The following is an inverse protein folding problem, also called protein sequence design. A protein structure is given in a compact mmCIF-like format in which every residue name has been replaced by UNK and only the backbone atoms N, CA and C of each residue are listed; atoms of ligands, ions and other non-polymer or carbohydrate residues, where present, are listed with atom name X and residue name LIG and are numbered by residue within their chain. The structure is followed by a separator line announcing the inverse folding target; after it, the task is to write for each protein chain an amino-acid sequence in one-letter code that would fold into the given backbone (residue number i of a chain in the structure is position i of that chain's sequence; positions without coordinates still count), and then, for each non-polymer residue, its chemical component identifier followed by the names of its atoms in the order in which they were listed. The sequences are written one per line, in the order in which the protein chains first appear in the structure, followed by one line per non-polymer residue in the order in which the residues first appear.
data_IF_760154179662
#
_entry.id   IF_760154179662
#
_cell.length_a   1.000
_cell.length_b   1.000
_cell.length_c   1.000
_cell.angle_alpha   90.00
_cell.angle_beta   90.00
_cell.angle_gamma   90.00
#
_symmetry.space_group_name_H-M   'P 1'
#
loop_
_entity.id
_entity.type
_entity.pdbx_description
1 polymer ?
#
# COMPACT_ATOMS: atom_id res chain seq x y z
N UNK A 1 -57.06 64.72 -7.32
CA UNK A 1 -57.30 63.46 -7.69
C UNK A 1 -56.30 63.03 -8.79
N UNK A 2 -55.23 62.19 -8.46
CA UNK A 2 -54.01 61.90 -9.81
C UNK A 2 -54.53 60.81 -10.67
N UNK A 3 -54.13 61.21 -11.74
CA UNK A 3 -53.80 60.56 -13.26
C UNK A 3 -53.34 59.03 -13.28
N UNK A 4 -54.02 58.04 -13.57
CA UNK A 4 -53.56 56.79 -13.70
C UNK A 4 -52.57 56.18 -15.27
N UNK A 5 -51.54 55.83 -14.39
CA UNK A 5 -50.66 55.51 -15.55
C UNK A 5 -51.04 54.48 -16.09
N UNK A 6 -50.32 54.17 -17.56
CA UNK A 6 -50.48 52.90 -18.30
C UNK A 6 -49.22 52.35 -18.00
N UNK A 7 -49.90 50.66 -18.20
CA UNK A 7 -48.65 49.80 -18.08
C UNK A 7 -47.70 49.89 -19.40
N UNK A 8 -46.75 49.62 -19.13
CA UNK A 8 -45.86 49.23 -20.38
C UNK A 8 -45.39 47.87 -20.62
N UNK A 9 -46.37 47.29 -21.88
CA UNK A 9 -45.67 45.97 -21.87
C UNK A 9 -43.94 45.63 -22.18
N UNK A 10 -43.69 44.94 -21.72
CA UNK A 10 -42.18 43.95 -21.63
C UNK A 10 -42.22 42.84 -22.82
N UNK A 11 -41.73 43.27 -23.60
CA UNK A 11 -41.05 41.89 -24.86
C UNK A 11 -41.01 40.53 -24.00
N UNK A 12 -41.35 39.39 -24.60
CA UNK A 12 -40.72 38.05 -24.11
C UNK A 12 -39.39 37.58 -24.54
N UNK A 13 -38.30 37.57 -23.10
CA UNK A 13 -37.15 37.25 -24.04
C UNK A 13 -37.05 35.43 -23.69
N UNK A 14 -37.43 35.17 -24.53
CA UNK A 14 -37.19 33.82 -24.78
C UNK A 14 -35.58 33.88 -25.54
N UNK A 15 -34.78 33.37 -24.30
CA UNK A 15 -33.30 32.85 -24.21
C UNK A 15 -33.07 32.16 -23.88
N UNK A 16 -33.46 30.66 -24.57
CA UNK A 16 -33.24 29.35 -23.92
C UNK A 16 -31.48 29.50 -23.39
N UNK A 17 -30.97 29.87 -22.38
CA UNK A 17 -29.68 29.42 -21.86
C UNK A 17 -29.57 27.79 -21.94
N UNK A 18 -28.43 27.29 -23.66
CA UNK A 18 -28.11 26.50 -24.00
C UNK A 18 -26.95 25.65 -22.98
N UNK A 19 -27.39 25.11 -21.83
CA UNK A 19 -26.32 24.98 -20.58
C UNK A 19 -25.33 23.94 -21.41
N UNK A 20 -24.23 24.44 -21.97
CA UNK A 20 -22.89 23.59 -22.37
C UNK A 20 -22.37 22.53 -21.28
N UNK A 21 -23.03 21.63 -21.90
CA UNK A 21 -22.56 20.27 -20.51
C UNK A 21 -20.76 20.44 -20.43
N UNK A 22 -20.37 20.13 -19.50
CA UNK A 22 -19.16 20.35 -19.42
C UNK A 22 -18.24 19.27 -19.81
N UNK A 23 -17.08 19.54 -21.27
CA UNK A 23 -16.58 18.72 -22.04
C UNK A 23 -15.75 17.96 -21.35
N UNK A 24 -15.92 16.90 -20.80
CA UNK A 24 -14.55 15.72 -20.20
C UNK A 24 -14.12 15.57 -21.20
N UNK A 25 -12.40 16.09 -20.31
CA UNK A 25 -11.25 15.91 -20.96
C UNK A 25 -11.11 14.35 -21.35
N UNK A 26 -10.56 13.95 -22.45
CA UNK A 26 -10.47 12.57 -22.35
C UNK A 26 -9.22 11.98 -22.05
N UNK A 27 -9.21 11.40 -20.93
CA UNK A 27 -8.81 10.72 -20.04
C UNK A 27 -7.61 10.62 -20.38
N UNK A 28 -6.19 11.28 -20.10
CA UNK A 28 -4.76 10.90 -20.70
C UNK A 28 -4.36 11.60 -21.45
N UNK A 29 -4.92 12.83 -21.79
CA UNK A 29 -4.28 13.94 -22.72
C UNK A 29 -3.68 14.42 -21.56
N UNK A 30 -2.29 14.74 -21.70
CA UNK A 30 -1.51 15.42 -21.33
C UNK A 30 -0.90 16.88 -21.63
N UNK A 31 -1.37 17.84 -20.77
CA UNK A 31 -1.50 19.24 -21.41
C UNK A 31 0.32 19.39 -22.17
N UNK A 32 0.21 19.96 -23.13
CA UNK A 32 1.82 19.91 -24.30
C UNK A 32 2.13 21.16 -23.89
N UNK A 33 2.13 22.04 -22.44
CA UNK A 33 2.59 22.73 -21.64
C UNK A 33 2.79 22.17 -20.69
N UNK A 34 4.46 22.52 -20.43
CA UNK A 34 5.28 21.63 -19.31
C UNK A 34 6.08 22.83 -18.94
N UNK A 35 5.68 23.03 -17.13
CA UNK A 35 6.59 23.93 -16.42
C UNK A 35 8.21 23.71 -16.79
N UNK A 36 8.67 24.98 -17.21
CA UNK A 36 10.09 24.61 -17.07
C UNK A 36 10.64 25.33 -15.30
N UNK A 37 11.34 24.48 -14.41
CA UNK A 37 12.20 24.67 -13.62
C UNK A 37 11.39 24.04 -12.20
N UNK A 38 12.09 24.21 -11.18
CA UNK A 38 11.15 23.51 -9.59
C UNK A 38 10.16 24.06 -8.89
N UNK A 39 9.61 23.07 -9.04
CA UNK A 39 7.96 23.58 -8.29
C UNK A 39 8.77 24.15 -6.75
N UNK A 40 7.97 25.37 -7.25
CA UNK A 40 7.96 26.26 -5.70
C UNK A 40 6.48 26.25 -5.20
N UNK A 41 6.21 26.96 -4.03
CA UNK A 41 4.93 27.26 -3.42
C UNK A 41 5.05 28.29 -2.84
N UNK A 42 3.73 29.43 -3.07
CA UNK A 42 3.87 30.89 -2.21
C UNK A 42 3.75 29.90 -0.77
N UNK A 43 4.27 30.81 0.17
CA UNK A 43 4.68 30.77 1.55
C UNK A 43 3.88 31.71 2.67
N UNK A 44 3.05 31.76 3.16
CA UNK A 44 2.18 32.47 3.95
C UNK A 44 3.32 33.55 4.86
N UNK A 45 3.11 35.20 4.32
CA UNK A 45 4.42 35.86 4.80
C UNK A 45 5.52 36.25 3.91
N UNK A 46 5.67 35.45 2.93
CA UNK A 46 7.05 35.56 2.07
C UNK A 46 6.39 36.03 0.91
N UNK A 47 7.03 37.68 0.75
CA UNK A 47 6.55 38.30 -0.71
C UNK A 47 7.52 37.72 -1.91
N UNK A 48 6.67 37.26 -2.91
CA UNK A 48 7.66 36.82 -4.17
C UNK A 48 6.68 36.59 -5.21
N UNK A 49 6.50 38.16 -5.87
CA UNK A 49 5.87 38.04 -7.19
C UNK A 49 6.44 37.29 -8.35
N UNK A 50 7.53 36.87 -8.29
CA UNK A 50 7.45 35.85 -9.03
C UNK A 50 7.04 34.38 -9.16
N UNK A 51 5.99 34.03 -8.24
CA UNK A 51 5.54 33.04 -8.22
C UNK A 51 4.08 33.06 -8.78
N UNK A 52 3.60 34.01 -9.10
CA UNK A 52 2.31 34.69 -9.79
C UNK A 52 2.81 34.45 -11.59
N UNK A 53 3.67 34.22 -11.90
CA UNK A 53 4.74 33.68 -12.90
C UNK A 53 4.71 32.29 -13.27
N UNK A 54 4.51 31.73 -14.21
CA UNK A 54 5.42 29.76 -14.37
C UNK A 54 5.90 29.95 -15.83
N UNK A 55 7.19 30.02 -16.19
CA UNK A 55 7.34 29.61 -17.32
C UNK A 55 6.78 28.12 -18.59
N UNK A 56 6.20 28.07 -19.30
CA UNK A 56 6.54 27.13 -19.19
C UNK A 56 6.79 26.50 -20.66
N UNK A 57 7.07 25.23 -21.24
CA UNK A 57 7.80 24.72 -22.76
C UNK A 57 6.55 24.43 -23.87
N UNK A 58 6.26 24.34 -24.65
CA UNK A 58 5.24 23.67 -25.54
C UNK A 58 6.02 22.51 -25.94
N UNK A 59 5.85 21.23 -26.17
CA UNK A 59 6.56 19.91 -25.87
C UNK A 59 5.99 20.17 -27.52
N UNK A 60 4.97 20.54 -28.11
CA UNK A 60 4.39 19.85 -29.76
C UNK A 60 5.01 21.23 -30.39
N UNK A 61 5.26 22.03 -29.99
CA UNK A 61 5.93 23.51 -31.04
C UNK A 61 7.41 23.69 -30.61
N UNK A 62 8.47 22.62 -30.53
CA UNK A 62 9.68 23.31 -30.42
C UNK A 62 10.18 23.73 -29.29
N UNK A 63 9.46 22.90 -28.17
CA UNK A 63 10.08 23.72 -27.12
C UNK A 63 10.17 25.33 -27.19
N UNK A 64 8.72 25.92 -27.30
CA UNK A 64 8.41 27.58 -27.22
C UNK A 64 8.16 27.87 -26.01
N UNK A 65 8.63 29.05 -25.54
CA UNK A 65 8.68 29.39 -24.04
C UNK A 65 7.36 30.40 -23.66
N UNK A 66 6.00 29.74 -23.11
CA UNK A 66 5.10 30.27 -22.89
C UNK A 66 5.09 30.53 -21.46
N UNK A 67 5.04 31.85 -21.02
CA UNK A 67 4.76 32.48 -19.86
C UNK A 67 2.94 32.53 -19.15
N UNK A 68 2.72 31.67 -17.70
CA UNK A 68 1.35 31.79 -17.61
C UNK A 68 1.52 33.04 -16.13
N UNK A 69 0.61 33.65 -16.92
CA UNK A 69 0.41 34.31 -15.28
C UNK A 69 -0.78 34.29 -14.56
N UNK A 70 -0.85 34.34 -13.09
CA UNK A 70 -1.98 34.16 -12.28
C UNK A 70 -3.23 35.53 -12.70
N UNK A 71 -4.50 35.25 -12.70
CA UNK A 71 -5.39 36.00 -13.14
C UNK A 71 -6.54 35.99 -11.96
N UNK A 72 -6.40 35.46 -11.23
CA UNK A 72 -7.71 34.92 -10.00
C UNK A 72 -7.90 36.59 -9.44
N UNK A 73 -6.86 37.15 -9.06
CA UNK A 73 -6.59 38.21 -7.89
C UNK A 73 -6.36 39.23 -9.29
N UNK A 74 -5.90 40.03 -8.86
CA UNK A 74 -5.17 41.59 -9.32
C UNK A 74 -4.16 41.55 -8.50
N UNK A 75 -3.06 41.30 -9.32
CA UNK A 75 -1.68 41.65 -8.66
C UNK A 75 -1.47 42.85 -7.61
N UNK A 76 -1.47 43.87 -7.86
CA UNK A 76 -1.98 44.55 -6.10
C UNK A 76 -2.35 44.23 -5.08
N UNK A 77 -3.81 43.62 -5.35
CA UNK A 77 -4.64 43.57 -4.53
C UNK A 77 -4.17 41.98 -3.52
N UNK A 78 -3.12 41.55 -3.85
CA UNK A 78 -2.70 40.49 -3.48
C UNK A 78 -1.97 40.62 -1.66
N UNK A 79 -2.73 39.99 -0.95
CA UNK A 79 -2.09 40.32 0.28
C UNK A 79 -1.70 38.74 0.43
N UNK A 80 -0.14 38.90 0.82
CA UNK A 80 0.85 37.56 1.23
C UNK A 80 1.00 36.77 2.32
N UNK A 81 0.12 37.82 3.55
CA UNK A 81 -0.27 37.50 4.64
C UNK A 81 -1.49 36.66 4.75
N UNK A 82 -2.15 36.72 3.90
CA UNK A 82 -3.91 36.30 3.64
C UNK A 82 -3.71 34.65 3.29
N UNK A 83 -3.93 33.80 3.95
CA UNK A 83 -3.82 32.22 3.64
C UNK A 83 -4.98 32.20 2.59
N UNK A 84 -5.97 32.56 2.18
CA UNK A 84 -7.00 32.31 1.04
C UNK A 84 -6.41 32.81 -0.10
N UNK A 85 -5.47 33.96 0.19
CA UNK A 85 -4.74 34.60 -1.55
C UNK A 85 -3.61 33.24 -1.78
N UNK A 86 -2.71 33.03 -0.75
CA UNK A 86 -2.10 32.05 -0.82
C UNK A 86 -2.52 30.69 -1.40
N UNK A 87 -3.69 30.12 -0.78
CA UNK A 87 -3.71 28.96 -1.25
C UNK A 87 -5.11 29.15 -2.62
N UNK A 88 -5.30 30.25 -3.25
CA UNK A 88 -5.74 30.60 -4.64
C UNK A 88 -4.70 30.10 -5.72
N UNK A 89 -3.19 31.20 -4.91
CA UNK A 89 -2.05 30.90 -5.86
C UNK A 89 -1.75 29.94 -6.11
N UNK A 90 -1.61 29.01 -5.15
CA UNK A 90 -1.03 27.44 -5.18
C UNK A 90 -1.89 26.75 -5.00
N UNK A 91 -3.48 26.70 -5.85
CA UNK A 91 -4.27 25.96 -6.43
C UNK A 91 -4.14 26.10 -7.72
N UNK A 92 -3.87 27.27 -8.03
CA UNK A 92 -3.31 28.13 -9.92
C UNK A 92 -2.03 26.91 -9.94
N UNK A 93 -0.85 27.39 -9.41
CA UNK A 93 -0.06 26.61 -9.54
C UNK A 93 0.01 25.11 -9.89
N UNK A 94 -1.29 24.31 -8.49
CA UNK A 94 -0.99 22.79 -8.47
C UNK A 94 -1.93 22.65 -9.77
N UNK A 95 -2.90 23.21 -10.52
CA UNK A 95 -3.21 22.76 -11.59
C UNK A 95 -2.61 23.20 -13.03
N UNK A 96 -1.62 24.09 -12.89
CA UNK A 96 -0.36 23.96 -14.21
C UNK A 96 0.48 22.88 -13.88
N UNK A 97 1.26 22.58 -12.89
CA UNK A 97 2.04 21.05 -12.72
C UNK A 97 0.93 19.93 -12.91
N UNK A 98 -0.41 19.54 -12.32
CA UNK A 98 -1.17 18.49 -12.77
C UNK A 98 -1.58 18.49 -14.00
N UNK A 99 -1.93 19.76 -14.83
CA UNK A 99 -1.98 19.29 -15.99
C UNK A 99 -0.78 18.54 -17.04
N UNK A 100 0.52 19.51 -16.63
CA UNK A 100 1.69 18.79 -16.87
C UNK A 100 2.10 17.62 -16.81
N UNK A 101 1.19 16.40 -15.92
CA UNK A 101 1.38 15.64 -15.45
C UNK A 101 2.63 15.44 -14.34
N UNK A 102 3.61 16.43 -14.00
CA UNK A 102 4.05 16.45 -12.74
C UNK A 102 3.59 16.55 -11.59
N UNK A 103 3.08 15.50 -11.09
CA UNK A 103 2.67 15.68 -9.13
C UNK A 103 3.94 15.36 -8.36
N UNK A 104 3.70 16.77 -7.50
CA UNK A 104 4.75 16.70 -6.56
C UNK A 104 4.29 15.90 -5.56
N UNK A 105 4.42 14.19 -6.10
CA UNK A 105 4.49 13.23 -5.04
C UNK A 105 5.38 13.18 -4.66
N UNK A 106 6.50 14.01 -3.69
CA UNK A 106 7.25 13.38 -2.55
C UNK A 106 7.17 11.85 -2.47
N UNK A 107 7.65 10.68 -3.08
CA UNK A 107 7.04 9.31 -2.62
C UNK A 107 8.31 9.27 -2.00
N UNK A 108 8.74 9.40 -0.96
CA UNK A 108 9.55 8.79 0.23
C UNK A 108 9.38 7.63 0.85
N UNK A 109 10.08 6.72 -0.04
CA UNK A 109 10.46 5.11 -0.55
C UNK A 109 10.69 4.49 0.64
N UNK A 110 10.03 3.03 1.06
CA UNK A 110 9.69 2.46 2.48
C UNK A 110 10.99 1.85 2.61
N UNK A 111 11.45 1.97 4.05
CA UNK A 111 12.46 1.26 4.08
C UNK A 111 12.34 -0.06 4.42
N UNK A 112 13.11 -1.59 4.43
CA UNK A 112 13.03 -2.88 4.63
C UNK A 112 12.71 -2.53 6.18
N UNK A 113 13.31 -1.58 7.38
CA UNK A 113 13.02 -1.73 8.86
C UNK A 113 11.15 -1.49 8.96
N UNK A 114 10.99 -0.39 8.40
CA UNK A 114 9.37 0.02 8.46
C UNK A 114 8.67 -0.98 8.02
N UNK A 115 9.02 -1.86 6.84
CA UNK A 115 7.64 -3.03 5.84
C UNK A 115 8.10 -4.43 7.15
N UNK A 116 8.97 -4.44 8.03
CA UNK A 116 9.27 -5.40 8.40
C UNK A 116 8.90 -5.05 10.13
N UNK A 117 8.55 -3.75 10.70
CA UNK A 117 7.50 -3.20 11.57
C UNK A 117 6.18 -3.32 11.74
N UNK A 118 5.58 -3.12 10.25
CA UNK A 118 4.43 -3.07 9.44
C UNK A 118 3.73 -4.64 9.61
N UNK A 119 4.84 -5.32 9.08
CA UNK A 119 4.22 -7.10 9.22
C UNK A 119 4.57 -7.01 10.12
N UNK A 120 5.20 -7.14 11.64
CA UNK A 120 5.27 -7.28 13.18
C UNK A 120 3.95 -7.04 13.75
N UNK A 121 3.92 -5.95 13.69
CA UNK A 121 2.71 -5.05 14.25
C UNK A 121 1.68 -6.25 13.98
N UNK A 122 0.96 -6.17 12.72
CA UNK A 122 0.07 -7.26 12.71
C UNK A 122 0.15 -9.03 12.75
N UNK A 123 1.30 -9.55 13.09
CA UNK A 123 1.26 -10.79 13.25
C UNK A 123 1.06 -10.89 14.95
N UNK A 124 2.14 -10.41 15.43
CA UNK A 124 1.88 -9.71 17.20
C UNK A 124 -0.10 -9.56 17.60
N UNK A 125 -0.64 -8.92 16.46
CA UNK A 125 -2.37 -8.44 16.91
C UNK A 125 -2.84 -9.76 16.40
N UNK A 126 -2.42 -10.94 15.72
CA UNK A 126 -2.51 -12.15 15.27
C UNK A 126 -2.56 -13.21 16.64
N UNK A 127 -1.29 -13.40 16.68
CA UNK A 127 -1.44 -14.29 18.12
C UNK A 127 -1.99 -13.70 19.05
N UNK A 128 -2.30 -12.29 19.37
CA UNK A 128 -2.94 -12.02 20.47
C UNK A 128 -4.34 -12.42 20.67
N UNK A 129 -4.99 -12.20 19.56
CA UNK A 129 -6.03 -12.67 19.04
C UNK A 129 -6.19 -14.47 18.93
N UNK A 130 -5.29 -15.06 19.13
CA UNK A 130 -5.04 -16.90 19.04
C UNK A 130 -5.18 -16.47 20.59
N UNK A 131 -4.42 -16.49 21.19
CA UNK A 131 -4.00 -16.47 23.26
C UNK A 131 -5.62 -15.89 23.36
N UNK A 132 -5.75 -14.88 23.30
CA UNK A 132 -7.03 -14.72 24.08
C UNK A 132 -8.41 -15.19 23.70
N UNK A 133 -8.81 -16.11 24.60
CA UNK A 133 -10.29 -16.51 24.44
C UNK A 133 -11.23 -15.07 24.85
N UNK A 134 -11.12 -14.60 24.85
CA UNK A 134 -12.39 -13.41 24.92
C UNK A 134 -12.00 -12.25 23.72
N UNK A 135 -10.87 -12.15 22.71
CA UNK A 135 -10.68 -11.27 21.70
C UNK A 135 -10.34 -10.23 22.25
N UNK A 136 -9.94 -9.69 20.90
CA UNK A 136 -9.06 -8.11 20.97
C UNK A 136 -10.07 -7.36 20.23
N UNK A 137 -9.87 -6.39 20.34
CA UNK A 137 -10.37 -5.03 19.32
C UNK A 137 -8.97 -4.69 18.57
N UNK A 138 -9.12 -4.81 17.24
CA UNK A 138 -8.29 -4.09 16.30
C UNK A 138 -7.78 -2.52 16.33
N UNK A 139 -6.40 -2.12 16.52
CA UNK A 139 -6.42 -0.72 16.76
C UNK A 139 -7.39 -0.16 15.16
N UNK A 140 -7.53 0.98 15.25
CA UNK A 140 -7.86 1.78 14.61
C UNK A 140 -6.51 2.30 13.59
N UNK A 141 -6.46 2.27 12.35
CA UNK A 141 -5.30 2.52 11.10
C UNK A 141 -4.62 4.19 11.69
N UNK A 142 -5.70 4.86 12.29
CA UNK A 142 -4.70 6.21 13.22
C UNK A 142 -3.88 5.95 13.95
N UNK A 143 -4.41 5.22 14.76
CA UNK A 143 -3.66 4.65 15.58
C UNK A 143 -2.43 3.94 15.43
N UNK A 144 -2.15 2.62 14.84
CA UNK A 144 -1.10 2.40 14.16
C UNK A 144 -0.44 3.47 13.46
N UNK A 145 -0.54 4.24 12.70
CA UNK A 145 0.05 5.19 12.13
C UNK A 145 1.00 5.88 13.24
N UNK A 146 0.09 6.31 14.56
CA UNK A 146 0.75 6.92 15.08
C UNK A 146 1.74 6.40 16.07
N UNK A 147 1.64 5.56 16.41
CA UNK A 147 2.77 4.35 16.83
C UNK A 147 3.81 3.70 15.80
N UNK A 148 3.69 4.04 15.09
CA UNK A 148 4.62 3.89 13.97
C UNK A 148 5.60 5.18 13.40
N UNK A 149 4.75 6.24 14.05
CA UNK A 149 5.69 7.83 13.79
C UNK A 149 6.10 7.75 14.96
N UNK A 150 5.85 7.55 16.15
CA UNK A 150 6.63 7.38 17.53
C UNK A 150 7.48 6.80 17.18
N UNK A 151 7.86 5.42 16.47
CA UNK A 151 9.18 4.60 16.55
C UNK A 151 9.55 5.23 15.50
N UNK A 152 9.35 5.81 14.41
CA UNK A 152 10.21 6.20 12.94
C UNK A 152 10.56 7.35 13.13
N UNK A 153 9.91 8.69 13.73
CA UNK A 153 9.95 9.52 12.94
C UNK A 153 11.82 10.22 14.09
N UNK A 154 12.40 11.23 13.20
CA UNK A 154 13.59 11.90 13.81
C UNK A 154 14.81 10.54 13.55
N UNK A 155 14.16 9.16 13.66
CA UNK A 155 15.87 8.32 13.28
C UNK A 155 16.19 8.25 11.82
N UNK A 156 17.71 7.71 12.20
CA UNK A 156 18.44 7.83 10.68
C UNK A 156 18.59 6.51 10.45
N UNK A 157 18.17 5.83 9.70
CA UNK A 157 18.12 4.68 8.94
C UNK A 157 19.26 4.36 8.01
N UNK A 158 19.85 3.03 7.72
CA UNK A 158 21.17 2.76 7.14
C UNK A 158 20.46 1.92 6.20
N UNK A 159 20.99 2.75 4.81
CA UNK A 159 20.39 1.97 3.30
C UNK A 159 21.23 0.62 3.31
N UNK A 160 20.94 0.26 2.38
CA UNK A 160 21.47 -1.19 1.96
C UNK A 160 22.89 -1.10 1.47
N UNK A 161 23.29 -0.19 1.07
CA UNK A 161 24.52 0.21 1.30
C UNK A 161 25.60 0.65 2.22
N UNK A 162 24.87 0.73 3.41
CA UNK A 162 25.36 1.46 4.85
C UNK A 162 25.41 3.00 4.79
N UNK A 163 24.74 3.47 3.70
CA UNK A 163 25.25 4.83 4.18
C UNK A 163 23.61 5.48 4.70
N UNK A 164 23.93 6.75 5.96
CA UNK A 164 22.83 7.08 6.46
C UNK A 164 21.70 8.10 6.12
N UNK A 165 20.71 7.73 5.64
CA UNK A 165 19.36 8.26 5.29
C UNK A 165 19.01 9.14 5.51
N UNK A 166 18.50 10.42 5.36
CA UNK A 166 17.94 11.61 6.05
C UNK A 166 17.11 10.82 7.45
N UNK A 167 16.99 11.89 8.34
CA UNK A 167 16.42 11.49 9.34
C UNK A 167 14.51 11.37 9.13
N UNK A 168 14.10 10.13 9.50
CA UNK A 168 12.97 9.71 9.06
C UNK A 168 11.68 10.95 9.49
N UNK A 169 10.93 11.44 8.34
CA UNK A 169 9.92 12.19 8.57
C UNK A 169 8.57 11.36 8.56
N UNK A 170 7.23 12.26 9.18
CA UNK A 170 5.94 11.72 10.00
C UNK A 170 5.72 10.99 8.23
N UNK A 171 4.86 9.62 8.35
CA UNK A 171 4.10 9.04 7.20
C UNK A 171 2.64 10.37 7.31
N UNK A 172 2.87 10.33 6.45
CA UNK A 172 1.24 11.03 6.09
C UNK A 172 0.14 10.05 5.99
N UNK A 173 -1.45 10.21 6.08
CA UNK A 173 -2.15 8.66 6.17
C UNK A 173 -2.14 8.22 4.88
N UNK A 174 -2.42 8.82 3.77
CA UNK A 174 -2.55 8.16 2.50
C UNK A 174 -1.40 7.45 2.62
N UNK A 175 -0.08 7.59 1.77
CA UNK A 175 1.25 6.83 1.68
C UNK A 175 1.09 5.45 3.04
N UNK A 176 0.86 5.68 3.94
CA UNK A 176 0.63 5.11 5.01
C UNK A 176 -0.58 3.77 4.88
N UNK A 177 -1.58 4.19 4.57
CA UNK A 177 -2.68 3.29 4.39
C UNK A 177 -2.64 2.69 3.39
N UNK A 178 -2.45 2.81 2.71
CA UNK A 178 -1.54 2.14 1.02
C UNK A 178 -0.83 1.38 1.02
N UNK A 179 0.44 1.39 2.10
CA UNK A 179 1.66 0.82 2.18
C UNK A 179 0.34 -0.45 3.12
N UNK A 180 -0.24 -0.04 4.34
CA UNK A 180 -0.26 -1.42 5.28
C UNK A 180 -1.40 -2.03 4.36
N UNK A 181 -2.45 -1.46 3.89
CA UNK A 181 -3.36 -2.75 2.76
C UNK A 181 -2.66 -3.58 2.58
N UNK A 182 -1.75 -3.21 1.15
CA UNK A 182 -0.61 -4.34 0.63
C UNK A 182 0.14 -5.26 1.50
N UNK A 183 0.76 -4.78 2.44
CA UNK A 183 1.43 -5.65 3.17
C UNK A 183 0.79 -6.68 3.68
N UNK A 184 -0.38 -5.87 4.44
CA UNK A 184 -1.06 -7.05 5.37
C UNK A 184 -2.25 -8.16 4.67
N UNK A 185 -2.53 -7.87 3.48
CA UNK A 185 -3.60 -8.44 2.55
C UNK A 185 -3.63 -9.71 2.93
N UNK A 186 -2.38 -10.36 3.08
CA UNK A 186 -3.00 -11.83 3.07
C UNK A 186 -3.44 -11.76 4.93
N UNK A 187 -2.56 -11.16 6.00
CA UNK A 187 -2.67 -11.17 7.51
C UNK A 187 -4.06 -10.77 8.44
N UNK A 188 -4.88 -9.54 6.98
CA UNK A 188 -5.99 -9.40 7.39
C UNK A 188 -7.41 -9.89 7.63
N UNK A 189 -7.80 -10.63 6.46
CA UNK A 189 -8.90 -11.65 6.54
C UNK A 189 -8.55 -12.76 7.84
N UNK A 190 -7.20 -13.03 8.00
CA UNK A 190 -7.21 -14.10 9.16
C UNK A 190 -7.28 -13.42 10.94
N UNK A 191 -6.71 -12.19 10.79
CA UNK A 191 -7.10 -11.40 12.11
C UNK A 191 -8.54 -10.77 12.09
N UNK A 192 -9.27 -10.60 11.26
CA UNK A 192 -10.94 -10.74 10.98
C UNK A 192 -12.09 -11.81 11.01
N UNK A 193 -11.68 -12.80 11.06
CA UNK A 193 -12.03 -14.25 11.19
C UNK A 193 -11.84 -14.07 12.97
N UNK A 194 -10.68 -13.90 13.54
CA UNK A 194 -10.54 -14.00 14.80
C UNK A 194 -11.50 -13.08 16.08
N UNK A 195 -11.33 -11.82 14.92
CA UNK A 195 -12.34 -10.68 15.72
C UNK A 195 -13.61 -11.10 15.92
N UNK A 196 -14.19 -11.59 14.59
CA UNK A 196 -15.39 -11.42 14.35
C UNK A 196 -16.44 -11.99 15.34
N UNK A 197 -16.36 -11.81 16.68
CA UNK A 197 -17.40 -12.21 17.49
C UNK A 197 -17.15 -11.84 19.39
N UNK A 198 -16.32 -10.74 19.17
CA UNK A 198 -15.63 -10.33 20.63
C UNK A 198 -15.23 -8.99 20.90
N UNK A 199 -15.40 -8.91 22.21
CA UNK A 199 -15.63 -7.43 23.11
C UNK A 199 -14.51 -7.60 23.19
N UNK A 200 -13.57 -7.34 22.98
CA UNK A 200 -11.58 -7.27 23.86
C UNK A 200 -11.56 -5.88 24.12
N UNK A 201 -10.63 -5.82 24.67
CA UNK A 201 -10.16 -4.61 25.09
C UNK A 201 -9.17 -4.72 23.47
N UNK A 202 -8.59 -3.06 23.45
CA UNK A 202 -8.15 -2.50 22.40
C UNK A 202 -6.63 -3.49 22.63
N UNK A 203 -5.73 -4.44 21.57
CA UNK A 203 -4.57 -4.43 21.78
C UNK A 203 -3.76 -3.88 20.82
N UNK A 204 -2.69 -3.25 21.40
CA UNK A 204 -1.14 -2.47 20.94
C UNK A 204 -0.50 -2.65 21.37
N UNK A 205 0.51 -3.49 20.48
CA UNK A 205 2.10 -3.84 20.07
C UNK A 205 2.72 -2.83 20.82
N UNK A 206 3.60 -3.18 21.59
CA UNK A 206 4.84 -2.06 21.82
C UNK A 206 6.04 -2.96 20.92
N UNK A 207 6.57 -2.46 19.66
CA UNK A 207 7.66 -2.90 19.04
C UNK A 207 9.25 -1.87 19.09
N UNK A 208 10.33 -2.62 19.67
CA UNK A 208 11.76 -2.07 20.04
C UNK A 208 12.39 -2.27 18.81
N UNK A 209 13.41 -1.51 18.54
CA UNK A 209 14.69 -2.19 16.89
C UNK A 209 14.89 -3.82 17.48
N UNK A 210 15.11 -4.16 18.50
CA UNK A 210 15.70 -5.43 18.68
C UNK A 210 14.68 -6.72 17.96
N UNK A 211 13.45 -6.47 18.65
CA UNK A 211 12.61 -6.96 17.33
C UNK A 211 12.18 -7.20 16.08
N UNK A 212 12.45 -6.02 15.26
CA UNK A 212 12.31 -5.49 14.11
C UNK A 212 14.06 -6.48 13.53
N UNK A 213 14.72 -6.49 14.17
CA UNK A 213 16.03 -7.14 13.94
C UNK A 213 16.10 -8.60 13.77
N UNK A 214 15.36 -9.11 14.97
CA UNK A 214 15.01 -10.45 14.94
C UNK A 214 14.14 -11.09 14.01
N UNK A 215 13.16 -10.19 13.70
CA UNK A 215 12.31 -10.35 12.78
C UNK A 215 12.81 -10.21 11.66
N UNK A 216 13.39 -9.51 11.06
CA UNK A 216 14.06 -9.67 9.77
C UNK A 216 15.27 -10.81 9.82
N UNK A 217 15.85 -11.53 10.55
CA UNK A 217 17.14 -12.09 10.54
C UNK A 217 15.92 -14.28 10.34
N UNK A 218 14.82 -13.71 11.33
CA UNK A 218 13.54 -15.14 11.33
C UNK A 218 13.37 -14.95 9.74
N UNK A 219 12.67 -14.25 9.26
CA UNK A 219 11.96 -13.98 7.72
C UNK A 219 13.50 -14.29 6.64
N UNK A 220 14.49 -14.01 6.80
CA UNK A 220 15.88 -14.43 5.97
C UNK A 220 16.13 -15.61 6.36
N UNK A 221 15.98 -16.45 7.55
CA UNK A 221 16.23 -17.83 7.60
C UNK A 221 14.72 -18.54 6.79
N UNK A 222 13.52 -18.30 7.18
CA UNK A 222 12.41 -18.96 6.39
C UNK A 222 12.37 -18.74 4.88
N UNK A 223 13.01 -18.03 4.46
CA UNK A 223 13.41 -18.02 2.84
C UNK A 223 14.78 -18.64 2.31
N UNK A 224 15.81 -19.18 2.80
CA UNK A 224 16.68 -20.05 3.06
C UNK A 224 16.45 -21.30 3.27
N UNK A 225 14.90 -21.79 4.10
CA UNK A 225 14.34 -23.06 3.78
C UNK A 225 13.12 -23.18 2.95
N UNK A 226 13.37 -21.85 1.83
CA UNK A 226 12.85 -22.43 0.79
C UNK A 226 11.56 -21.89 1.08
N UNK A 227 10.88 -20.94 1.98
CA UNK A 227 9.99 -20.30 1.93
C UNK A 227 9.58 -19.21 0.23
N UNK A 228 9.06 -19.25 0.31
CA UNK A 228 8.59 -17.80 -1.06
C UNK A 228 8.15 -17.07 -0.40
N UNK A 229 9.04 -15.79 -0.78
CA UNK A 229 9.10 -14.44 -0.02
C UNK A 229 7.37 -13.76 -0.11
N UNK A 230 6.38 -14.47 -0.39
CA UNK A 230 5.14 -13.29 -0.40
C UNK A 230 4.41 -13.96 0.69
N UNK A 231 4.69 -13.27 1.95
CA UNK A 231 3.75 -12.76 3.15
C UNK A 231 3.39 -13.92 3.86
N UNK A 232 4.68 -15.04 4.13
CA UNK A 232 4.22 -16.28 5.36
C UNK A 232 3.62 -15.65 6.84
N UNK A 233 2.55 -16.20 6.97
CA UNK A 233 2.33 -16.66 8.18
C UNK A 233 1.03 -17.62 7.54
N UNK A 234 0.87 -18.85 7.19
CA UNK A 234 -0.46 -19.04 7.12
C UNK A 234 -1.10 -19.64 8.50
N UNK A 235 -1.75 -18.61 8.90
CA UNK A 235 -2.12 -19.59 10.45
C UNK A 235 -3.68 -19.94 10.35
N UNK A 236 -3.72 -20.66 9.23
CA UNK A 236 -4.87 -21.71 9.18
C UNK A 236 -5.17 -22.54 10.07
N UNK A 237 -5.70 -22.76 10.99
CA UNK A 237 -5.53 -24.14 11.69
C UNK A 237 -5.96 -25.39 11.14
N UNK A 238 -6.74 -25.65 9.68
CA UNK A 238 -6.26 -26.86 9.21
C UNK A 238 -5.11 -27.53 9.18
N UNK A 239 -5.16 -28.26 9.64
CA UNK A 239 -4.25 -29.78 9.56
C UNK A 239 -4.05 -30.09 8.67
N UNK A 240 -3.29 -29.12 7.28
CA UNK A 240 -2.87 -28.98 6.26
C UNK A 240 -1.28 -29.91 6.50
N UNK A 241 -0.28 -30.82 5.57
CA UNK A 241 0.81 -30.59 5.73
C UNK A 241 2.22 -29.86 5.28
N UNK A 242 1.34 -28.19 5.13
CA UNK A 242 1.74 -26.90 5.30
C UNK A 242 1.78 -26.53 6.58
N UNK A 243 1.47 -26.92 7.83
CA UNK A 243 1.06 -26.10 9.37
C UNK A 243 2.60 -27.63 9.86
N UNK A 244 2.77 -28.66 9.75
CA UNK A 244 4.21 -29.81 9.80
C UNK A 244 5.56 -29.09 9.24
N UNK A 245 5.20 -28.24 8.58
CA UNK A 245 6.58 -27.76 8.13
C UNK A 245 7.31 -26.91 9.25
N UNK A 246 8.79 -27.35 9.11
CA UNK A 246 9.51 -26.67 9.84
C UNK A 246 9.29 -25.20 10.42
N UNK A 247 9.39 -24.54 9.05
CA UNK A 247 9.06 -23.34 9.61
C UNK A 247 8.26 -22.14 9.95
N UNK A 248 6.97 -23.31 9.93
CA UNK A 248 5.75 -22.76 10.51
C UNK A 248 5.50 -23.10 11.95
N UNK A 249 6.27 -24.19 12.29
CA UNK A 249 6.83 -24.48 13.71
C UNK A 249 7.53 -23.21 14.38
N UNK A 250 8.62 -22.72 13.72
CA UNK A 250 9.85 -21.83 14.32
C UNK A 250 8.89 -20.37 14.44
N UNK A 251 8.09 -20.55 13.49
CA UNK A 251 7.43 -19.02 13.57
C UNK A 251 6.65 -18.94 15.12
N UNK A 252 5.73 -20.05 15.02
CA UNK A 252 4.83 -20.27 16.34
C UNK A 252 5.66 -19.72 17.67
N UNK A 253 6.55 -20.88 18.06
CA UNK A 253 7.66 -21.11 18.95
C UNK A 253 8.37 -19.26 18.70
N UNK A 254 8.80 -18.76 18.04
CA UNK A 254 9.24 -17.40 18.38
C UNK A 254 8.27 -16.33 18.64
N UNK A 255 7.34 -16.41 18.47
CA UNK A 255 5.86 -15.30 18.03
C UNK A 255 5.49 -15.73 20.07
N UNK A 256 5.43 -17.01 20.20
CA UNK A 256 5.21 -17.39 21.58
C UNK A 256 6.46 -16.96 22.78
N UNK A 257 7.31 -16.55 21.99
CA UNK A 257 8.88 -16.61 22.56
C UNK A 257 8.54 -15.04 23.08
N UNK A 258 8.08 -14.06 22.26
CA UNK A 258 7.96 -12.54 22.10
C UNK A 258 7.52 -12.11 23.91
N UNK A 259 8.16 -11.19 24.41
CA UNK A 259 8.08 -11.40 25.77
C UNK A 259 6.59 -10.26 25.72
N UNK A 260 5.51 -10.72 26.72
CA UNK A 260 4.36 -10.23 27.24
C UNK A 260 4.70 -8.83 27.29
N UNK A 261 5.11 -8.00 27.12
CA UNK A 261 5.67 -6.44 27.52
C UNK A 261 4.44 -6.08 27.85
N UNK A 262 3.49 -5.98 28.82
CA UNK A 262 2.66 -4.68 29.16
C UNK A 262 1.25 -4.65 27.76
N UNK A 263 0.91 -5.34 28.13
CA UNK A 263 -0.98 -4.43 28.31
C UNK A 263 -0.89 -3.42 29.26
N UNK A 264 -0.75 -2.19 28.26
CA UNK A 264 -1.22 -1.08 28.39
C UNK A 264 -2.49 -0.88 28.29
N UNK A 265 -3.64 -2.01 29.15
CA UNK A 265 -4.93 -1.22 28.73
C UNK A 265 -5.04 0.26 28.74
N UNK A 266 -4.92 1.07 27.22
CA UNK A 266 -5.62 1.98 27.02
C UNK A 266 -6.74 2.75 27.06
N UNK A 267 -6.80 2.95 28.42
CA UNK A 267 -8.78 3.92 28.06
C UNK A 267 -8.86 4.49 27.39
N UNK A 268 -9.58 4.55 26.82
CA UNK A 268 -10.27 5.38 25.93
C UNK A 268 -10.57 6.42 26.56
N UNK A 269 -9.93 7.55 26.00
CA UNK A 269 -10.62 8.94 25.91
C UNK A 269 -11.42 9.35 24.50
N UNK A 270 -13.04 9.37 24.80
CA UNK A 270 -13.58 9.77 23.87
C UNK A 270 -14.00 10.86 23.30
N UNK A 271 -12.25 11.46 22.82
CA UNK A 271 -12.41 12.37 21.76
C UNK A 271 -12.89 12.18 20.56
N UNK A 272 -14.46 12.07 20.08
CA UNK A 272 -15.33 12.66 19.05
C UNK A 272 -14.49 13.49 18.17
N UNK A 273 -13.53 12.41 17.33
CA UNK A 273 -12.52 12.96 15.77
C UNK A 273 -13.32 13.03 14.75
N UNK A 274 -14.09 13.63 14.72
CA UNK A 274 -14.92 14.46 13.58
C UNK A 274 -14.63 13.99 12.00
N UNK A 275 -13.21 13.56 12.09
CA UNK A 275 -11.98 13.32 10.63
C UNK A 275 -12.30 12.20 10.12
N UNK A 276 -13.57 11.03 10.25
CA UNK A 276 -13.85 9.92 10.03
C UNK A 276 -14.62 10.08 8.75
N UNK A 277 -15.02 11.25 7.94
CA UNK A 277 -15.26 11.13 6.60
C UNK A 277 -14.38 10.75 5.65
N UNK A 278 -13.36 10.54 5.99
CA UNK A 278 -12.54 9.77 4.98
C UNK A 278 -12.27 8.44 4.36
N UNK A 279 -12.37 7.54 5.85
CA UNK A 279 -12.51 6.09 5.79
C UNK A 279 -13.78 5.46 5.24
N UNK A 280 -15.15 5.57 5.79
CA UNK A 280 -16.01 5.22 4.80
C UNK A 280 -15.51 5.59 2.90
N UNK A 281 -14.99 6.40 2.76
CA UNK A 281 -15.33 6.69 1.61
C UNK A 281 -13.96 5.57 0.55
N UNK A 282 -13.41 4.99 1.03
CA UNK A 282 -12.53 4.08 0.68
C UNK A 282 -12.89 2.54 0.44
N UNK A 283 -13.72 2.42 1.99
CA UNK A 283 -14.36 0.72 2.16
C UNK A 283 -15.49 0.98 1.23
N UNK A 284 -16.41 2.05 0.64
CA UNK A 284 -16.82 2.39 -0.18
C UNK A 284 -16.23 1.93 -1.42
N UNK A 285 -15.03 2.35 -1.60
CA UNK A 285 -14.38 2.41 -3.03
C UNK A 285 -13.49 0.92 -3.01
N UNK A 286 -13.53 0.21 -2.30
CA UNK A 286 -12.90 -1.24 -2.66
C UNK A 286 -14.24 -2.10 -2.10
N UNK A 287 -15.27 -1.78 -1.52
CA UNK A 287 -16.57 -2.43 -1.65
C UNK A 287 -17.10 -2.50 -3.40
N UNK A 288 -17.27 -1.52 -3.50
CA UNK A 288 -17.45 -1.59 -5.26
C UNK A 288 -16.20 -2.10 -6.51
N UNK A 289 -14.95 -2.28 -6.15
CA UNK A 289 -13.80 -2.61 -6.81
C UNK A 289 -14.23 -4.79 -6.61
N UNK A 290 -14.50 -4.79 -5.14
CA UNK A 290 -14.90 -6.37 -4.97
C UNK A 290 -16.28 -7.07 -5.61
N UNK A 291 -17.51 -5.96 -5.64
CA UNK A 291 -18.91 -6.36 -5.60
C UNK A 291 -18.79 -6.47 -7.59
N UNK A 292 -17.87 -5.57 -8.26
CA UNK A 292 -18.16 -5.44 -9.74
C UNK A 292 -16.81 -5.37 -10.52
N UNK A 293 -16.43 -6.59 -10.50
CA UNK A 293 -14.68 -6.88 -11.23
C UNK A 293 -14.92 -6.64 -12.68
N UNK A 294 -16.37 -6.61 -13.36
CA UNK A 294 -16.72 -6.59 -14.71
C UNK A 294 -16.61 -5.06 -15.29
N UNK A 295 -17.17 -4.06 -14.29
CA UNK A 295 -17.06 -2.64 -15.00
C UNK A 295 -15.58 -2.07 -15.26
N UNK A 296 -14.79 -2.86 -14.74
CA UNK A 296 -13.46 -2.25 -15.41
C UNK A 296 -13.03 -2.84 -16.35
N UNK A 297 -13.89 -4.07 -17.37
CA UNK A 297 -13.11 -4.49 -18.40
C UNK A 297 -13.76 -4.03 -19.59
N UNK A 298 -14.71 -2.79 -19.74
CA UNK A 298 -15.48 -2.04 -20.95
C UNK A 298 -14.36 -1.41 -21.44
N UNK A 299 -14.41 -1.51 -22.79
CA UNK A 299 -13.25 -0.90 -23.60
C UNK A 299 -11.91 -1.05 -24.23
N UNK A 300 -11.40 -2.39 -24.36
CA UNK A 300 -10.60 -2.37 -25.70
C UNK A 300 -11.52 -2.22 -26.98
N UNK A 301 -11.21 -0.82 -27.49
CA UNK A 301 -11.83 -0.84 -28.80
C UNK A 301 -11.12 -1.48 -29.82
N UNK A 302 -11.95 -2.38 -30.81
CA UNK A 302 -11.68 -2.89 -31.83
C UNK A 302 -10.53 -1.76 -32.79
N UNK A 303 -8.96 -1.62 -32.56
CA UNK A 303 -8.34 -1.32 -33.74
C UNK A 303 -7.55 -2.13 -34.33
N UNK A 304 -7.12 -3.26 -34.50
CA UNK A 304 -6.34 -4.01 -34.78
C UNK A 304 -6.78 -5.01 -36.10
N UNK A 305 -7.81 -4.06 -37.49
CA UNK A 305 -7.62 -4.98 -38.28
C UNK A 305 -7.43 -3.69 -39.46
N UNK A 306 -6.09 -3.35 -39.72
CA UNK A 306 -5.95 -2.98 -41.19
C UNK A 306 -4.69 -2.60 -41.16
N UNK A 307 -3.41 -3.50 -41.15
CA UNK A 307 -2.33 -3.37 -41.91
C UNK A 307 -1.24 -4.60 -41.82
N UNK A 308 -1.39 -5.15 -43.41
CA UNK A 308 -0.06 -5.70 -43.16
C UNK A 308 -0.80 -6.78 -44.70
N UNK A 309 -1.09 -6.51 -46.15
CA UNK A 309 -0.91 -6.93 -47.48
C UNK A 309 0.14 -6.43 -48.20
N UNK A 310 1.50 -6.44 -47.77
CA UNK A 310 2.78 -6.47 -49.35
C UNK A 310 3.83 -7.51 -49.00
N UNK A 311 3.47 -8.15 -50.09
CA UNK A 311 4.86 -8.94 -51.05
C UNK A 311 5.96 -9.02 -50.16
N UNK A 312 6.87 -10.26 -50.20
CA UNK A 312 8.27 -10.54 -50.88
C UNK A 312 8.02 -11.95 -50.43
N UNK A 313 7.56 -13.00 -51.34
CA UNK A 313 8.71 -13.23 -52.24
C UNK A 313 10.09 -14.29 -51.57
N UNK A 314 9.71 -15.48 -51.50
CA UNK A 314 10.87 -16.79 -51.24
C UNK A 314 10.28 -18.15 -51.41
N UNK A 315 10.57 -18.40 -52.92
CA UNK A 315 11.01 -19.64 -53.25
C UNK A 315 10.55 -20.63 -52.43
N UNK A 316 9.88 -21.65 -53.12
CA UNK A 316 9.74 -23.33 -52.62
C UNK A 316 10.93 -24.00 -53.21
N UNK A 317 11.46 -25.07 -51.99
CA UNK A 317 12.18 -26.22 -52.58
C UNK A 317 11.32 -27.13 -51.61
N UNK A 318 10.31 -28.18 -52.20
CA UNK A 318 10.41 -29.65 -51.98
C UNK A 318 11.21 -30.72 -51.43
N UNK A 319 11.00 -31.30 -50.82
CA UNK A 319 11.42 -32.43 -51.09
C UNK A 319 10.09 -33.59 -49.46
N UNK A 320 9.18 -34.32 -49.20
CA UNK A 320 9.57 -35.97 -49.62
C UNK A 320 8.59 -35.98 -48.26
N UNK A 321 7.89 -36.74 -47.53
CA UNK A 321 6.92 -38.03 -47.77
C UNK A 321 7.82 -38.93 -47.85
N UNK A 322 7.80 -39.50 -46.77
CA UNK A 322 7.36 -41.23 -45.95
C UNK A 322 7.31 -41.09 -44.77
N UNK A 323 6.00 -41.81 -44.21
CA UNK A 323 5.04 -42.51 -44.87
C UNK A 323 5.09 -43.86 -43.30
N UNK A 324 4.26 -44.02 -43.21
CA UNK A 324 3.54 -45.80 -41.96
C UNK A 324 3.34 -45.45 -40.78
N UNK A 325 2.68 -45.88 -40.09
CA UNK A 325 1.26 -47.18 -40.42
C UNK A 325 1.28 -48.12 -39.08
N UNK A 326 0.07 -48.05 -38.97
CA UNK A 326 -0.95 -49.05 -37.55
C UNK A 326 -1.44 -47.98 -36.48
N UNK A 327 -2.41 -47.80 -35.76
CA UNK A 327 -4.09 -49.66 -35.91
C UNK A 327 -3.95 -49.19 -34.42
N UNK A 328 -5.56 -49.37 -33.88
CA UNK A 328 -6.00 -50.30 -32.74
C UNK A 328 -5.91 -49.79 -31.48
N UNK A 329 -6.98 -49.48 -31.09
CA UNK A 329 -8.19 -49.48 -29.85
C UNK A 329 -7.95 -50.64 -30.22
N UNK A 330 -8.89 -50.99 -28.67
CA UNK A 330 -9.56 -50.71 -28.09
C UNK A 330 -9.90 -51.01 -26.12
N UNK A 331 -11.51 -50.26 -25.04
CA UNK A 331 -12.27 -50.94 -24.31
C UNK A 331 -11.81 -51.02 -22.86
N UNK A 332 -12.64 -50.41 -22.23
CA UNK A 332 -13.21 -50.48 -20.84
C UNK A 332 -13.29 -51.68 -20.55
N UNK A 333 -13.48 -51.55 -19.31
CA UNK A 333 -15.04 -51.89 -18.46
C UNK A 333 -15.11 -51.29 -17.25
N UNK A 334 -15.97 -51.10 -16.82
CA UNK A 334 -16.84 -50.87 -15.05
C UNK A 334 -16.31 -51.42 -13.93
N UNK A 335 -16.17 -51.09 -12.62
CA UNK A 335 -16.19 -51.68 -11.45
C UNK A 335 -16.86 -51.13 -10.53
N UNK A 336 -18.34 -51.09 -9.65
CA UNK A 336 -18.87 -51.10 -8.81
C UNK A 336 -18.20 -52.10 -7.27
N UNK A 337 -18.39 -51.25 -6.30
CA UNK A 337 -18.72 -51.82 -5.07
C UNK A 337 -19.01 -50.58 -3.86
N UNK A 338 -19.88 -49.87 -2.96
CA UNK A 338 -21.11 -50.66 -2.76
C UNK A 338 -20.74 -51.03 -0.93
N UNK A 339 -21.42 -50.26 0.27
CA UNK A 339 -21.47 -50.81 1.42
C UNK A 339 -20.19 -50.83 2.25
N UNK A 340 -20.05 -50.61 3.37
CA UNK A 340 -21.06 -50.49 4.71
C UNK A 340 -20.98 -49.65 5.93
N UNK A 341 -22.32 -49.12 6.35
CA UNK A 341 -22.04 -48.55 7.50
C UNK A 341 -22.07 -49.41 8.81
N UNK A 342 -20.86 -48.75 9.47
CA UNK A 342 -21.42 -48.86 11.36
C UNK A 342 -20.62 -48.40 12.67
N UNK A 343 -21.61 -48.22 13.09
CA UNK A 343 -21.80 -47.11 14.36
C UNK A 343 -21.91 -47.80 15.76
N UNK A 344 -20.92 -47.85 16.53
CA UNK A 344 -20.48 -48.15 17.71
C UNK A 344 -19.74 -47.34 18.47
N UNK A 345 -20.63 -46.81 19.44
CA UNK A 345 -20.27 -46.10 20.87
C UNK A 345 -18.99 -46.05 21.48
N UNK A 346 -18.80 -45.02 22.12
CA UNK A 346 -18.29 -43.95 23.25
C UNK A 346 -18.75 -45.17 24.86
N UNK A 347 -17.98 -45.32 25.87
CA UNK A 347 -17.18 -44.30 26.29
C UNK A 347 -16.18 -45.17 27.80
N UNK A 348 -15.47 -45.03 28.27
CA UNK A 348 -14.86 -44.92 29.42
C UNK A 348 -13.49 -44.44 30.04
N UNK A 349 -13.96 -43.45 30.72
CA UNK A 349 -13.00 -42.75 31.71
C UNK A 349 -11.95 -43.47 32.56
N UNK A 350 -10.33 -43.49 32.70
CA UNK A 350 -9.77 -43.04 34.12
C UNK A 350 -8.47 -42.29 33.65
N UNK A 351 -8.05 -41.06 33.79
CA UNK A 351 -7.19 -40.69 35.32
C UNK A 351 -6.41 -40.59 35.67
N UNK A 352 -5.75 -39.93 35.50
CA UNK A 352 -4.23 -39.45 36.45
C UNK A 352 -3.14 -40.19 36.17
N UNK A 353 -2.20 -39.40 36.20
CA UNK A 353 -0.65 -39.08 37.15
C UNK A 353 0.24 -38.76 36.30
N UNK A 354 0.90 -37.30 36.71
CA UNK A 354 1.32 -36.79 37.20
C UNK A 354 3.12 -37.57 37.25
N UNK A 355 4.07 -36.69 36.61
CA UNK A 355 5.20 -37.01 36.94
C UNK A 355 5.69 -35.40 35.72
N UNK A 356 6.64 -34.43 37.41
CA UNK A 356 7.83 -33.51 36.64
C UNK A 356 8.73 -34.63 37.33
N UNK A 357 10.34 -32.94 37.04
CA UNK A 357 10.84 -33.00 36.03
C UNK A 357 12.18 -33.46 36.33
N UNK A 358 13.30 -34.20 35.49
CA UNK A 358 14.63 -33.96 35.61
C UNK A 358 15.20 -32.90 35.27
N UNK A 359 16.40 -32.57 35.83
CA UNK A 359 17.31 -31.13 35.17
C UNK A 359 18.14 -32.06 34.70
N UNK A 360 19.27 -31.53 33.43
CA UNK A 360 20.59 -31.60 33.49
C UNK A 360 20.79 -30.48 32.60
N UNK A 361 21.78 -29.61 33.89
CA UNK A 361 22.38 -28.32 33.48
C UNK A 361 23.70 -29.74 32.82
N UNK A 362 24.38 -28.90 31.52
CA UNK A 362 25.76 -28.66 31.22
C UNK A 362 26.01 -27.94 31.00
N UNK A 363 27.54 -27.17 31.45
CA UNK A 363 28.17 -25.74 31.01
C UNK A 363 28.72 -25.83 29.93
N UNK A 364 29.08 -25.43 29.16
CA UNK A 364 30.11 -24.01 29.23
C UNK A 364 31.02 -23.66 28.13
N UNK A 365 31.69 -22.09 27.72
CA UNK A 365 32.24 -21.77 27.18
C UNK A 365 32.69 -21.92 25.62
N UNK A 366 32.62 -20.52 24.92
CA UNK A 366 33.84 -20.09 24.31
C UNK A 366 33.41 -18.95 23.47
N UNK A 367 34.66 -17.75 23.87
CA UNK A 367 35.30 -16.77 22.42
C UNK A 367 34.77 -16.19 21.89
N UNK A 368 34.34 -14.99 22.47
CA UNK A 368 35.01 -13.74 22.14
C UNK A 368 35.95 -13.67 20.40
N UNK A 369 35.33 -13.07 19.49
CA UNK A 369 36.40 -12.67 18.49
C UNK A 369 36.01 -11.39 18.22
N UNK A 370 37.02 -10.39 18.18
CA UNK A 370 37.31 -9.37 17.93
C UNK A 370 37.75 -8.72 17.12
N UNK A 371 37.48 -8.64 16.03
CA UNK A 371 37.59 -8.11 14.55
C UNK A 371 37.88 -6.11 15.15
N UNK A 372 39.22 -5.88 14.78
CA UNK A 372 39.39 -4.48 14.21
C UNK A 372 39.88 -4.68 12.80
N UNK A 373 38.96 -3.50 12.10
CA UNK A 373 39.19 -3.35 10.62
C UNK A 373 40.08 -2.22 10.70
N UNK A 374 41.23 -2.03 10.38
CA UNK A 374 42.15 -0.98 10.43
C UNK A 374 41.53 0.19 8.93
N UNK A 375 41.32 1.26 8.74
CA UNK A 375 40.87 2.04 7.96
C UNK A 375 42.41 2.69 7.34
N UNK A 376 42.22 2.45 5.59
CA UNK A 376 43.20 3.07 5.10
C UNK A 376 42.98 3.97 3.99
N UNK A 377 43.13 5.42 4.54
CA UNK A 377 42.78 6.42 4.07
C UNK A 377 43.93 6.69 2.31
N UNK A 378 43.06 7.09 1.32
CA UNK A 378 43.68 7.08 0.20
C UNK A 378 43.63 8.61 -0.44
N UNK A 379 44.70 9.93 0.18
CA UNK A 379 44.04 10.45 -0.55
C UNK A 379 44.61 10.64 -2.23
N UNK A 380 43.88 11.41 -2.76
CA UNK A 380 44.67 11.56 -4.04
C UNK A 380 43.70 13.08 -4.71
N UNK A 381 44.82 13.93 -4.31
CA UNK A 381 44.98 15.01 -5.22
C UNK A 381 44.58 15.67 -6.28
N UNK A 382 44.22 17.10 -6.12
CA UNK A 382 43.36 17.63 -6.91
C UNK A 382 44.26 18.44 -8.23
N UNK A 383 44.14 17.78 -9.35
CA UNK A 383 44.13 18.25 -10.46
C UNK A 383 43.80 19.40 -10.99
N UNK A 384 44.99 20.22 -11.53
CA UNK A 384 44.93 21.44 -12.31
C UNK A 384 43.81 22.31 -13.20
#
# INVERSE_FOLDING_TARGET
MPPKRKASEQPPVSGESSVKKPRVAAKGAVSSLVPVGERKMAKKGVVEPEMLRILCEDRDKNNERKELHFKKIIHADIDWDNKEHIDKINAWRNQIYGRAGIKNKTVLMWHKDEEAWLELFYQLLVVEANERERGIESPKPKTIREKFNEFFVGKVLLSSGGKELEPRVERGPGPFMSKLGRLVRTLRPYLEEKLSNRNGNMFVPKINQEMIEEYQKFKANLIELGCKDEKIIPWKEVEDETNAKEYVVRCREYIASLPDQNDVEIEYMDEEDDTLAGSEQLDQELLELATDPEKFRGERTETDKLATTKESSWVTVRMGSVGSSHEDSPSSPMGNKSLDATDVASPHKKRADSVAPSNCAVDEDSSELTLVGEEVIVDKVQGQ
#
